data_IF_128081949689
#
_entry.id   IF_128081949689
#
_cell.length_a   1.000
_cell.length_b   1.000
_cell.length_c   1.000
_cell.angle_alpha   90.00
_cell.angle_beta   90.00
_cell.angle_gamma   90.00
#
_symmetry.space_group_name_H-M   'P 1'
#
loop_
_entity.id
_entity.type
_entity.pdbx_description
1 polymer ?
#
# COMPACT_ATOMS: atom_id res chain seq x y z
N UNK A 1 -47.76 -28.20 -51.35
CA UNK A 1 -46.75 -28.08 -51.69
C UNK A 1 -45.96 -27.09 -51.34
N UNK A 2 -44.85 -26.83 -50.38
CA UNK A 2 -43.72 -25.88 -51.26
C UNK A 2 -43.72 -25.13 -49.88
N UNK A 3 -42.17 -25.56 -48.85
CA UNK A 3 -42.08 -25.27 -47.82
C UNK A 3 -41.20 -23.41 -47.45
N UNK A 4 -41.30 -23.27 -46.66
CA UNK A 4 -40.77 -21.90 -46.49
C UNK A 4 -39.79 -22.03 -44.67
N UNK A 5 -38.70 -22.45 -44.94
CA UNK A 5 -37.55 -22.22 -43.99
C UNK A 5 -37.49 -21.18 -42.63
N UNK A 6 -37.39 -22.49 -41.38
CA UNK A 6 -37.13 -21.92 -40.33
C UNK A 6 -35.62 -20.37 -40.75
N UNK A 7 -35.68 -19.37 -39.82
CA UNK A 7 -34.24 -18.44 -40.11
C UNK A 7 -33.78 -18.56 -38.11
N UNK A 8 -33.70 -19.18 -37.61
CA UNK A 8 -33.36 -19.18 -35.82
C UNK A 8 -31.67 -18.40 -36.26
N UNK A 9 -31.96 -17.41 -36.19
CA UNK A 9 -31.11 -16.17 -36.52
C UNK A 9 -29.99 -16.57 -34.46
N UNK A 10 -29.13 -17.58 -34.30
CA UNK A 10 -28.55 -17.68 -33.57
C UNK A 10 -27.29 -16.44 -33.64
N UNK A 11 -27.36 -15.61 -32.38
CA UNK A 11 -26.71 -13.91 -32.42
C UNK A 11 -25.60 -14.76 -31.33
N UNK A 12 -24.34 -15.35 -31.93
CA UNK A 12 -23.17 -15.75 -31.46
C UNK A 12 -22.86 -13.87 -30.77
N UNK A 13 -22.94 -13.96 -29.49
CA UNK A 13 -22.22 -12.44 -28.14
C UNK A 13 -21.10 -13.35 -28.03
N UNK A 14 -20.25 -13.04 -29.12
CA UNK A 14 -18.98 -12.75 -28.64
C UNK A 14 -18.28 -12.17 -27.31
N UNK A 15 -18.53 -12.16 -26.11
CA UNK A 15 -18.18 -11.14 -25.17
C UNK A 15 -16.89 -11.26 -25.18
N UNK A 16 -16.00 -10.14 -25.81
CA UNK A 16 -14.44 -10.03 -25.20
C UNK A 16 -14.62 -9.89 -23.73
N UNK A 17 -14.12 -10.32 -22.91
CA UNK A 17 -13.83 -10.42 -21.76
C UNK A 17 -12.31 -9.35 -21.82
N UNK A 18 -12.49 -7.70 -21.66
CA UNK A 18 -11.48 -7.26 -21.31
C UNK A 18 -10.59 -7.49 -19.90
N UNK A 19 -9.42 -7.75 -20.41
CA UNK A 19 -8.54 -8.53 -18.72
C UNK A 19 -8.88 -6.90 -17.65
N UNK A 20 -8.92 -7.64 -16.32
CA UNK A 20 -9.47 -6.89 -15.74
C UNK A 20 -7.81 -6.11 -15.15
N UNK A 21 -7.77 -4.49 -15.10
CA UNK A 21 -6.52 -4.44 -13.84
C UNK A 21 -6.80 -4.29 -13.14
N UNK A 22 -5.41 -5.49 -12.99
CA UNK A 22 -5.19 -5.62 -11.41
C UNK A 22 -3.59 -4.89 -11.06
N UNK A 23 -3.69 -4.41 -10.05
CA UNK A 23 -2.64 -3.88 -8.97
C UNK A 23 -1.57 -4.75 -9.07
N UNK A 24 -0.46 -4.18 -9.25
CA UNK A 24 0.58 -5.01 -9.07
C UNK A 24 1.57 -4.56 -7.92
N UNK A 25 2.07 -5.40 -6.89
CA UNK A 25 2.59 -4.66 -5.76
C UNK A 25 4.38 -4.81 -6.67
N UNK A 26 4.77 -3.54 -6.60
CA UNK A 26 6.13 -3.39 -6.76
C UNK A 26 7.40 -2.93 -6.22
N UNK A 27 6.57 -2.59 -4.39
CA UNK A 27 7.81 -2.63 -3.29
C UNK A 27 6.98 -3.01 -2.30
N UNK A 28 7.59 -3.72 -1.47
CA UNK A 28 7.31 -4.74 -0.19
C UNK A 28 8.08 -4.61 0.52
N UNK A 29 7.72 -4.61 1.57
CA UNK A 29 9.05 -4.71 3.18
C UNK A 29 8.51 -4.89 4.29
N UNK A 30 8.57 -5.76 4.86
CA UNK A 30 7.51 -5.61 6.67
C UNK A 30 9.11 -6.04 7.75
N UNK A 31 10.36 -5.91 7.15
CA UNK A 31 11.49 -5.25 7.87
C UNK A 31 11.97 -6.74 9.09
N UNK A 32 11.20 -7.98 8.74
CA UNK A 32 11.16 -9.35 9.69
C UNK A 32 12.54 -9.93 9.43
N UNK A 33 12.89 -10.13 7.79
CA UNK A 33 14.15 -10.70 7.40
C UNK A 33 15.25 -10.49 8.48
N UNK A 34 15.31 -9.41 8.80
CA UNK A 34 16.84 -8.84 9.91
C UNK A 34 16.74 -8.93 10.91
N UNK A 35 17.56 -8.94 11.53
CA UNK A 35 18.23 -9.23 13.21
C UNK A 35 17.74 -8.48 13.82
N UNK A 36 17.05 -8.21 15.09
CA UNK A 36 16.56 -7.62 16.07
C UNK A 36 17.62 -7.40 17.13
N UNK A 37 17.87 -6.55 17.77
CA UNK A 37 17.93 -5.00 17.75
C UNK A 37 19.30 -4.68 16.99
N UNK A 38 19.18 -3.55 15.77
CA UNK A 38 20.26 -2.54 15.28
C UNK A 38 19.75 -1.21 15.40
N UNK A 39 20.85 -0.30 16.51
CA UNK A 39 20.57 0.45 16.79
C UNK A 39 20.91 1.80 16.55
N UNK A 40 21.88 1.33 14.91
CA UNK A 40 21.91 1.79 13.61
C UNK A 40 22.13 1.00 12.26
N UNK A 41 20.50 0.72 12.11
CA UNK A 41 20.67 0.17 11.06
C UNK A 41 21.00 1.02 9.90
N UNK A 42 21.81 0.59 9.02
CA UNK A 42 22.21 1.28 7.31
C UNK A 42 21.02 0.85 6.77
N UNK A 43 20.35 0.06 6.78
CA UNK A 43 18.93 -0.63 5.42
C UNK A 43 19.16 -2.29 5.53
N UNK A 44 18.24 -2.05 4.27
CA UNK A 44 17.61 -3.65 3.73
C UNK A 44 18.46 -3.72 1.74
N UNK A 45 17.97 -4.90 1.35
CA UNK A 45 17.79 -5.24 -0.13
C UNK A 45 16.83 -3.66 -0.69
N UNK A 46 15.64 -3.12 0.12
CA UNK A 46 14.62 -2.52 0.01
C UNK A 46 14.78 -0.99 -0.30
N UNK A 47 15.66 -0.66 0.85
CA UNK A 47 15.72 0.85 1.89
C UNK A 47 17.20 0.92 1.97
N UNK A 48 18.03 2.12 2.38
CA UNK A 48 19.09 2.17 2.87
C UNK A 48 18.55 3.91 3.86
N UNK A 49 19.68 4.00 4.90
CA UNK A 49 18.83 5.32 5.81
C UNK A 49 20.08 6.23 4.84
N UNK A 50 19.05 7.49 4.20
CA UNK A 50 19.80 8.38 2.83
C UNK A 50 19.97 9.65 4.11
N UNK A 51 19.53 10.07 5.28
CA UNK A 51 19.95 10.62 5.88
C UNK A 51 19.75 10.28 7.61
N UNK A 52 20.14 11.27 8.29
CA UNK A 52 20.34 11.20 10.08
C UNK A 52 20.56 9.18 9.82
N UNK A 53 19.73 8.86 11.47
CA UNK A 53 20.23 7.36 11.46
C UNK A 53 18.28 6.76 11.94
N UNK A 54 18.51 5.88 12.06
CA UNK A 54 16.83 4.72 11.66
C UNK A 54 17.85 3.57 12.59
N UNK A 55 16.93 3.18 13.77
CA UNK A 55 17.12 2.02 14.66
C UNK A 55 16.16 0.78 14.19
N UNK A 56 16.70 -0.42 13.87
CA UNK A 56 15.33 -1.53 13.51
C UNK A 56 15.43 -2.38 15.09
N UNK A 57 14.04 -2.56 15.40
CA UNK A 57 13.95 -2.88 16.97
C UNK A 57 12.52 -3.72 16.52
N UNK A 58 12.37 -4.66 17.66
CA UNK A 58 11.20 -5.18 18.17
C UNK A 58 11.04 -6.49 18.33
N UNK A 59 10.04 -6.96 17.59
CA UNK A 59 10.44 -9.03 18.05
C UNK A 59 10.52 -9.72 19.22
N UNK A 60 10.02 -9.17 19.85
CA UNK A 60 10.61 -9.58 21.69
C UNK A 60 12.11 -8.81 21.90
N UNK A 61 12.65 -7.96 21.46
CA UNK A 61 13.96 -7.56 21.60
C UNK A 61 14.19 -6.49 22.99
N UNK A 62 14.74 -5.67 23.03
CA UNK A 62 15.04 -4.90 24.03
C UNK A 62 13.78 -4.01 23.96
N UNK A 63 13.54 -3.50 22.86
CA UNK A 63 12.65 -1.87 22.51
C UNK A 63 11.47 -2.93 21.76
N UNK A 64 11.13 -3.61 21.99
CA UNK A 64 9.80 -3.92 21.57
C UNK A 64 8.56 -3.28 21.84
N UNK A 65 8.02 -2.15 21.05
CA UNK A 65 7.44 -1.06 21.70
C UNK A 65 6.07 -1.71 21.24
N UNK A 66 5.82 -2.00 20.15
CA UNK A 66 4.49 -2.96 19.27
C UNK A 66 4.40 -4.30 19.31
N UNK A 67 4.21 -5.31 20.30
CA UNK A 67 4.40 -6.90 20.59
C UNK A 67 3.94 -7.33 19.78
N UNK A 68 3.98 -8.15 18.96
CA UNK A 68 3.38 -9.29 18.47
C UNK A 68 3.51 -8.79 16.80
N UNK A 69 3.97 -7.46 16.28
CA UNK A 69 4.19 -6.73 14.69
C UNK A 69 5.21 -7.42 14.54
N UNK A 70 6.37 -8.10 14.72
CA UNK A 70 7.48 -8.64 14.36
C UNK A 70 8.60 -6.99 14.37
N UNK A 71 9.38 -6.96 13.32
CA UNK A 71 10.44 -6.10 13.39
C UNK A 71 9.54 -4.70 12.77
N UNK A 72 10.00 -3.67 13.15
CA UNK A 72 9.82 -2.35 12.74
C UNK A 72 11.01 -1.29 12.47
N UNK A 73 10.86 0.02 11.84
CA UNK A 73 11.70 0.75 12.19
C UNK A 73 11.27 2.24 13.20
N UNK A 74 12.46 2.29 13.79
CA UNK A 74 12.42 3.28 14.82
C UNK A 74 12.99 4.86 13.99
N UNK A 75 12.47 5.85 13.08
CA UNK A 75 12.75 6.24 12.27
C UNK A 75 13.84 8.00 12.78
N UNK A 76 13.71 7.70 14.24
CA UNK A 76 14.97 8.91 15.22
C UNK A 76 15.59 7.72 15.83
N UNK A 77 16.86 7.02 15.24
CA UNK A 77 17.76 6.07 15.45
C UNK A 77 18.84 7.37 17.12
N UNK A 78 20.20 6.11 17.67
CA UNK A 78 20.75 6.06 18.30
C UNK A 78 21.83 7.15 17.90
N UNK A 79 21.97 7.53 17.19
CA UNK A 79 23.30 8.58 16.97
C UNK A 79 23.21 9.71 17.48
N UNK A 80 22.23 10.38 17.39
CA UNK A 80 22.50 12.13 17.76
C UNK A 80 22.39 13.28 16.86
N UNK A 81 21.97 14.17 17.40
CA UNK A 81 22.84 15.35 16.57
C UNK A 81 22.36 15.97 14.91
N UNK A 82 21.75 14.77 14.56
CA UNK A 82 20.52 15.11 12.99
C UNK A 82 19.27 16.06 12.90
N UNK A 83 19.62 16.40 11.85
CA UNK A 83 17.84 17.88 11.67
C UNK A 83 17.80 17.69 9.99
N UNK A 84 17.33 16.66 8.94
CA UNK A 84 15.96 15.65 9.89
C UNK A 84 16.53 14.55 10.47
N UNK A 85 15.80 14.05 11.59
CA UNK A 85 16.09 13.12 12.55
C UNK A 85 16.52 11.58 11.96
N UNK A 86 15.77 10.95 11.09
CA UNK A 86 15.91 9.85 10.20
C UNK A 86 14.84 9.83 9.21
N UNK A 87 15.86 9.49 7.91
CA UNK A 87 15.44 9.05 6.46
C UNK A 87 15.63 7.71 6.08
N UNK A 88 14.77 7.19 5.61
CA UNK A 88 14.52 6.02 4.75
C UNK A 88 14.28 6.20 3.19
N UNK A 89 15.35 5.69 2.61
CA UNK A 89 15.11 6.13 1.18
C UNK A 89 14.73 4.51 0.14
N UNK A 90 14.17 4.46 -0.63
CA UNK A 90 14.19 3.04 -1.52
C UNK A 90 15.24 2.99 -2.37
N UNK A 91 15.66 1.44 -2.65
CA UNK A 91 16.54 1.75 -3.62
C UNK A 91 15.87 1.95 -5.25
N UNK A 92 14.84 1.59 -5.18
CA UNK A 92 13.97 1.61 -6.70
C UNK A 92 13.46 2.86 -6.71
N UNK A 93 13.49 3.27 -7.94
CA UNK A 93 12.47 4.67 -8.54
C UNK A 93 11.62 4.24 -9.19
N UNK A 94 10.27 4.89 -8.95
CA UNK A 94 8.96 4.49 -9.64
C UNK A 94 9.38 5.60 -10.67
N UNK A 95 8.45 5.09 -11.66
CA UNK A 95 8.44 6.15 -12.71
C UNK A 95 6.90 6.63 -12.61
N UNK A 96 6.62 7.90 -13.27
CA UNK A 96 5.18 8.32 -13.46
C UNK A 96 4.11 7.76 -13.65
N UNK A 97 2.76 8.04 -13.14
CA UNK A 97 2.07 6.45 -12.62
C UNK A 97 1.21 7.05 -11.22
N UNK A 98 -0.23 6.15 -11.44
CA UNK A 98 -0.73 5.93 -9.95
C UNK A 98 -0.50 4.94 -9.23
N UNK A 99 -0.49 5.15 -8.32
CA UNK A 99 -0.10 4.35 -7.23
C UNK A 99 -0.92 4.36 -5.81
N UNK A 100 -0.93 3.24 -5.49
CA UNK A 100 -1.29 2.91 -3.93
C UNK A 100 -0.14 2.47 -2.81
N UNK A 101 -0.04 3.05 -1.94
CA UNK A 101 1.06 3.02 -0.88
C UNK A 101 0.17 2.90 0.47
N UNK A 102 0.37 1.49 0.93
CA UNK A 102 0.19 1.55 2.23
C UNK A 102 1.22 1.29 3.09
N UNK A 103 0.92 1.08 4.38
CA UNK A 103 2.29 0.85 5.34
C UNK A 103 1.67 1.33 6.77
N UNK A 104 2.23 0.97 7.99
CA UNK A 104 1.83 0.43 9.18
C UNK A 104 2.63 2.18 10.05
N UNK A 105 2.01 2.99 10.69
CA UNK A 105 2.53 3.90 11.34
C UNK A 105 1.93 4.39 12.67
N UNK A 106 2.75 3.98 13.53
CA UNK A 106 2.77 4.59 15.10
C UNK A 106 3.53 5.42 15.88
N UNK A 107 2.46 5.79 17.14
CA UNK A 107 3.74 6.74 17.88
C UNK A 107 4.97 6.03 18.33
N UNK A 108 6.19 6.94 19.38
CA UNK A 108 6.95 6.96 19.31
C UNK A 108 6.81 5.47 20.84
N UNK A 109 5.94 5.52 21.37
CA UNK A 109 5.61 4.67 22.23
C UNK A 109 6.13 4.76 23.55
N UNK A 110 7.19 5.74 23.62
CA UNK A 110 8.53 6.05 24.64
C UNK A 110 7.86 7.21 25.52
N UNK A 111 6.78 8.05 25.25
CA UNK A 111 6.06 9.33 25.88
C UNK A 111 6.81 10.28 25.75
N UNK A 112 7.68 10.18 24.60
CA UNK A 112 8.00 11.20 23.84
C UNK A 112 7.23 12.47 23.38
N UNK A 113 7.44 13.79 23.00
CA UNK A 113 6.76 14.78 22.00
C UNK A 113 5.84 14.21 21.00
N UNK A 114 5.04 14.77 20.51
CA UNK A 114 4.42 14.47 19.59
C UNK A 114 5.58 14.75 18.03
N UNK A 115 5.43 13.65 17.11
CA UNK A 115 6.31 13.50 15.91
C UNK A 115 5.67 13.24 14.45
N UNK A 116 6.29 13.84 13.39
CA UNK A 116 6.16 14.19 11.94
C UNK A 116 6.71 13.37 10.97
N UNK A 117 6.19 12.43 10.43
CA UNK A 117 6.70 11.91 9.68
C UNK A 117 6.31 12.45 8.20
N UNK A 118 7.11 12.52 7.40
CA UNK A 118 6.86 13.44 5.76
C UNK A 118 7.23 11.59 4.90
N UNK A 119 6.47 11.24 4.01
CA UNK A 119 6.17 10.30 2.91
C UNK A 119 5.89 11.23 2.28
N UNK A 120 7.01 10.35 0.81
CA UNK A 120 7.12 10.99 -0.39
C UNK A 120 7.38 10.26 -1.43
N UNK A 121 6.87 10.39 -2.67
CA UNK A 121 7.57 9.75 -3.91
C UNK A 121 6.97 10.60 -5.13
N UNK A 122 8.16 11.37 -5.50
CA UNK A 122 7.97 12.55 -6.56
C UNK A 122 7.53 13.33 -6.31
N UNK A 123 6.66 14.46 -6.91
CA UNK A 123 5.66 15.18 -6.07
C UNK A 123 4.54 14.37 -5.47
N UNK A 124 4.18 13.88 -4.98
CA UNK A 124 3.51 13.18 -3.85
C UNK A 124 4.34 13.38 -2.64
N UNK A 125 3.39 14.45 -1.34
CA UNK A 125 4.14 14.52 -0.17
C UNK A 125 2.99 14.55 0.88
N UNK A 126 2.99 13.71 1.98
CA UNK A 126 1.50 13.82 3.17
C UNK A 126 2.65 13.67 4.01
N UNK A 127 2.25 14.80 5.18
CA UNK A 127 3.05 14.57 6.38
C UNK A 127 1.68 14.31 7.54
N UNK A 128 2.02 13.02 8.43
CA UNK A 128 1.71 12.42 9.47
C UNK A 128 1.78 12.78 10.45
N UNK A 129 1.41 13.17 11.48
CA UNK A 129 1.88 13.73 13.30
C UNK A 129 1.17 12.77 13.86
N UNK A 130 1.96 12.24 14.96
CA UNK A 130 1.46 11.35 15.69
C UNK A 130 1.66 11.76 17.27
N UNK A 131 0.88 11.56 18.35
CA UNK A 131 1.38 11.46 19.47
C UNK A 131 1.94 9.81 20.23
N UNK A 132 2.79 10.16 21.08
CA UNK A 132 3.77 8.73 21.79
C UNK A 132 2.65 7.31 21.66
N UNK A 133 1.54 8.39 21.91
CA UNK A 133 0.83 6.61 22.33
C UNK A 133 -0.33 6.28 21.54
N UNK A 134 -0.09 6.80 20.14
CA UNK A 134 -1.29 6.63 18.81
C UNK A 134 -0.42 4.93 18.26
N UNK A 135 -1.47 4.19 18.19
CA UNK A 135 -1.32 2.82 17.83
C UNK A 135 -0.67 2.82 16.57
N UNK A 136 -0.04 2.05 16.57
CA UNK A 136 0.75 1.12 15.17
C UNK A 136 -0.39 0.80 14.19
N UNK A 137 -1.16 1.63 13.10
CA UNK A 137 -2.05 1.59 12.20
C UNK A 137 -1.86 1.88 11.05
N UNK A 138 -2.33 0.86 10.11
CA UNK A 138 -2.52 1.09 8.75
C UNK A 138 -3.16 2.16 7.71
N UNK A 139 -2.14 2.99 7.35
CA UNK A 139 -2.53 4.01 6.30
C UNK A 139 -2.16 3.47 5.48
N UNK A 140 -3.46 4.27 4.13
CA UNK A 140 -3.35 4.27 2.60
C UNK A 140 -3.58 5.17 2.00
N UNK A 141 -2.78 5.10 0.74
CA UNK A 141 -3.26 6.73 0.15
C UNK A 141 -2.95 6.17 -1.50
N UNK A 142 -4.24 7.04 -2.77
CA UNK A 142 -3.60 6.52 -3.52
C UNK A 142 -3.65 8.03 -4.32
N UNK A 143 -2.49 8.03 -5.09
CA UNK A 143 -2.03 9.40 -5.68
C UNK A 143 -1.90 8.88 -7.08
N UNK A 144 -1.35 10.07 -7.77
CA UNK A 144 -0.57 10.18 -9.31
C UNK A 144 1.01 10.78 -8.70
N UNK A 145 2.14 10.30 -9.30
CA UNK A 145 3.11 10.71 -9.07
C UNK A 145 4.07 11.23 -10.61
N UNK A 146 4.73 12.20 -10.52
CA UNK A 146 5.67 12.40 -11.75
C UNK A 146 6.64 11.48 -11.62
N UNK A 147 6.68 10.14 -10.62
CA UNK A 147 7.94 9.29 -10.43
C UNK A 147 9.04 10.10 -9.36
N UNK A 148 9.91 8.82 -9.18
CA UNK A 148 11.08 8.76 -8.20
C UNK A 148 11.49 8.08 -6.95
N UNK A 149 12.07 8.12 -6.04
CA UNK A 149 12.11 7.20 -4.92
C UNK A 149 11.24 7.27 -4.07
N UNK A 150 11.00 6.40 -3.23
CA UNK A 150 9.80 6.26 -1.60
C UNK A 150 10.56 6.41 -0.85
N UNK A 151 9.92 7.60 -0.13
CA UNK A 151 11.08 7.74 1.27
C UNK A 151 9.90 8.28 2.23
N UNK A 152 10.62 7.89 3.53
CA UNK A 152 10.04 7.90 4.84
C UNK A 152 11.07 8.89 5.83
N UNK A 153 10.51 10.23 5.87
CA UNK A 153 11.26 11.32 6.95
C UNK A 153 10.83 11.49 8.07
N UNK A 154 11.40 11.10 9.30
CA UNK A 154 11.18 11.89 10.68
C UNK A 154 11.36 13.44 10.28
N UNK A 155 11.08 14.19 10.66
CA UNK A 155 10.67 16.10 10.64
C UNK A 155 11.13 16.18 12.08
N UNK A 156 11.87 17.27 11.80
CA UNK A 156 12.69 17.91 13.04
C UNK A 156 14.17 17.29 13.39
N UNK A 157 14.91 18.12 14.69
CA UNK A 157 15.95 17.67 15.25
C UNK A 157 15.59 15.78 15.81
N UNK A 158 16.46 15.33 15.98
CA UNK A 158 16.85 14.49 16.68
C UNK A 158 16.16 14.13 18.65
N UNK A 159 15.84 13.55 19.02
CA UNK A 159 15.22 13.48 20.07
C UNK A 159 15.74 11.66 20.73
N UNK A 160 15.87 10.84 19.78
CA UNK A 160 16.06 9.27 19.66
C UNK A 160 15.03 8.48 20.17
N UNK A 161 13.63 9.06 19.62
CA UNK A 161 12.61 8.77 19.73
C UNK A 161 11.43 8.87 18.37
N UNK A 162 11.50 8.29 17.33
CA UNK A 162 10.94 8.00 16.16
C UNK A 162 9.17 7.87 16.04
N UNK A 163 8.66 8.56 15.32
CA UNK A 163 7.76 7.38 14.89
C UNK A 163 8.17 5.96 14.02
N UNK A 164 7.55 5.24 14.90
CA UNK A 164 7.12 3.41 14.61
C UNK A 164 6.62 3.17 12.85
N UNK A 165 8.23 2.81 12.03
CA UNK A 165 7.19 2.49 10.76
C UNK A 165 7.01 0.97 10.37
N UNK A 166 6.41 0.08 9.61
CA UNK A 166 6.29 -1.06 9.46
C UNK A 166 5.74 -1.29 7.94
N UNK A 167 5.38 -2.35 7.41
CA UNK A 167 4.33 -2.98 6.50
C UNK A 167 4.47 -2.64 5.19
N UNK A 168 5.43 -2.29 4.59
CA UNK A 168 5.47 -0.92 3.73
C UNK A 168 4.97 -1.97 2.35
N UNK A 169 4.07 -1.15 1.43
CA UNK A 169 3.76 -1.63 0.24
C UNK A 169 3.58 -1.16 -0.55
N UNK A 170 3.93 -0.67 -2.15
CA UNK A 170 3.56 -0.11 -3.06
C UNK A 170 2.96 -1.06 -3.94
N UNK A 171 2.03 -0.45 -4.50
CA UNK A 171 1.60 -0.78 -5.84
C UNK A 171 0.88 0.04 -6.93
N UNK A 172 1.02 -0.69 -8.27
CA UNK A 172 0.73 0.45 -9.68
C UNK A 172 -0.95 0.54 -9.77
N UNK A 173 -1.34 1.48 -10.04
CA UNK A 173 -2.93 1.59 -10.51
C UNK A 173 -3.54 0.98 -9.44
N UNK A 174 -4.67 2.21 -9.55
CA UNK A 174 -6.34 1.82 -8.85
C UNK A 174 -6.34 0.24 -9.32
N UNK A 175 -6.87 -0.18 -7.75
CA UNK A 175 -8.03 -1.69 -8.29
C UNK A 175 -8.96 -0.75 -8.93
N UNK A 176 -9.57 -1.31 -10.27
CA UNK A 176 -10.97 -0.18 -10.55
C UNK A 176 -11.68 -1.15 -9.69
N UNK A 177 -12.83 -0.41 -9.37
CA UNK A 177 -13.89 -0.65 -8.21
C UNK A 177 -14.63 -1.75 -9.15
N UNK A 178 -15.21 -2.94 -8.47
CA UNK A 178 -15.01 -3.90 -8.97
C UNK A 178 -15.36 -4.39 -10.25
N UNK A 179 -15.67 -4.83 -11.43
CA UNK A 179 -15.57 -5.16 -12.37
C UNK A 179 -17.02 -6.11 -12.11
N UNK A 180 -17.29 -6.81 -10.50
CA UNK A 180 -18.01 -7.57 -9.52
C UNK A 180 -19.52 -7.02 -10.26
N UNK A 181 -19.51 -5.75 -10.01
CA UNK A 181 -20.91 -5.10 -10.27
C UNK A 181 -21.09 -5.22 -11.53
N UNK A 182 -20.36 -4.82 -12.91
CA UNK A 182 -20.42 -5.05 -14.42
C UNK A 182 -21.33 -6.01 -14.31
N UNK A 183 -20.49 -7.23 -13.87
CA UNK A 183 -20.80 -8.75 -14.35
C UNK A 183 -21.89 -9.12 -13.11
N UNK A 184 -22.17 -8.63 -12.01
CA UNK A 184 -23.56 -8.85 -11.35
C UNK A 184 -25.07 -8.49 -12.00
N UNK A 185 -24.34 -7.16 -12.82
CA UNK A 185 -25.39 -6.64 -13.61
C UNK A 185 -25.85 -7.47 -14.82
N UNK A 186 -24.56 -7.73 -15.62
CA UNK A 186 -24.67 -9.02 -16.56
C UNK A 186 -24.94 -9.78 -16.52
N UNK A 187 -24.97 -10.84 -15.22
CA UNK A 187 -25.00 -11.65 -14.82
C UNK A 187 -26.78 -11.71 -14.57
N UNK A 188 -26.78 -11.09 -13.74
CA UNK A 188 -28.51 -11.32 -13.89
C UNK A 188 -29.56 -10.29 -14.68
N UNK A 189 -28.75 -9.60 -15.49
CA UNK A 189 -29.62 -8.75 -16.87
C UNK A 189 -29.41 -10.17 -17.69
N UNK A 190 -28.66 -11.39 -17.99
CA UNK A 190 -28.92 -12.53 -19.06
C UNK A 190 -29.66 -13.13 -18.10
N UNK A 191 -29.39 -13.74 -16.44
CA UNK A 191 -31.05 -14.98 -16.20
C UNK A 191 -31.79 -13.98 -16.25
N UNK A 192 -32.28 -12.89 -16.06
CA UNK A 192 -33.92 -11.93 -16.24
C UNK A 192 -34.05 -12.33 -17.72
N UNK A 193 -33.31 -12.09 -18.76
CA UNK A 193 -33.49 -12.07 -19.67
C UNK A 193 -33.88 -13.45 -20.90
N UNK A 194 -33.21 -14.59 -20.03
CA UNK A 194 -33.63 -16.02 -20.23
C UNK A 194 -34.91 -16.69 -19.70
N UNK A 195 -34.95 -15.96 -18.61
CA UNK A 195 -36.86 -16.29 -17.82
C UNK A 195 -37.48 -15.81 -18.73
N UNK A 196 -37.73 -14.19 -19.43
CA UNK A 196 -38.53 -14.08 -19.85
C UNK A 196 -38.83 -14.61 -21.25
N UNK A 197 -38.08 -15.02 -21.68
CA UNK A 197 -37.70 -15.51 -22.93
C UNK A 197 -39.14 -16.80 -22.83
N UNK A 198 -38.79 -17.81 -21.96
CA UNK A 198 -39.40 -18.53 -21.51
C UNK A 198 -41.19 -18.70 -21.48
N UNK A 199 -41.62 -17.38 -20.96
CA UNK A 199 -42.96 -17.03 -21.11
C UNK A 199 -43.44 -16.65 -22.46
N UNK A 200 -43.01 -15.67 -23.08
CA UNK A 200 -43.02 -15.52 -24.64
C UNK A 200 -43.54 -16.97 -25.42
N UNK A 201 -42.66 -18.34 -24.82
CA UNK A 201 -43.08 -19.37 -25.71
C UNK A 201 -44.32 -20.22 -25.38
N UNK A 202 -44.55 -20.10 -24.18
CA UNK A 202 -45.98 -20.51 -23.54
C UNK A 202 -47.13 -19.96 -23.77
N UNK A 203 -47.25 -18.79 -24.41
CA UNK A 203 -48.19 -17.90 -24.56
C UNK A 203 -48.89 -17.99 -26.12
#
# INVERSE_FOLDING_TARGET
MKRLYLSAAALAATLALAPAAHAAVVLSDNFDGEAADDLNWDGDAVFFVSTGSVDLIGAGGGFDLYPGNGRYLDLDGSTGGNDPAGEITSFASFGAGNYTLDFQLGGNARGGPARTTRVTLGDFSVDITLAANDPLTNYSFSFNTTGGQLAFRQLGPTNFVGNILDDVQLSTGVVPEPATWAMMILGFGAAGAMLRRRQVAYA
#
